data_IF_740985503506
#
_entry.id   IF_740985503506
#
_cell.length_a   1.000
_cell.length_b   1.000
_cell.length_c   1.000
_cell.angle_alpha   90.00
_cell.angle_beta   90.00
_cell.angle_gamma   90.00
#
_symmetry.space_group_name_H-M   'P 1'
#
loop_
_entity.id
_entity.type
_entity.pdbx_description
1 polymer ?
#
# COMPACT_ATOMS: atom_id res chain seq x y z
N UNK A 1 57.07 -27.75 9.76
CA UNK A 1 55.62 -28.62 9.29
C UNK A 1 54.72 -27.20 9.14
N UNK A 2 55.08 -26.53 8.13
CA UNK A 2 53.97 -25.50 7.55
C UNK A 2 52.39 -25.89 7.37
N UNK A 3 51.77 -25.73 8.20
CA UNK A 3 50.09 -25.74 7.45
C UNK A 3 49.40 -24.52 7.05
N UNK A 4 49.08 -24.90 5.60
CA UNK A 4 48.46 -23.57 4.47
C UNK A 4 47.62 -23.95 4.78
N UNK A 5 46.89 -22.71 5.26
CA UNK A 5 45.20 -22.74 5.63
C UNK A 5 44.55 -22.00 4.33
N UNK A 6 44.50 -23.08 3.22
CA UNK A 6 42.93 -22.57 1.94
C UNK A 6 42.03 -22.01 2.93
N UNK A 7 42.05 -20.22 3.06
CA UNK A 7 40.29 -19.67 2.95
C UNK A 7 39.83 -20.09 1.67
N UNK A 8 38.70 -20.76 1.52
CA UNK A 8 37.55 -20.72 0.33
C UNK A 8 36.71 -19.58 0.71
N UNK A 9 36.95 -18.22 -0.06
CA UNK A 9 36.40 -17.25 0.07
C UNK A 9 35.14 -17.68 -1.11
N UNK A 10 33.92 -18.00 -0.89
CA UNK A 10 32.77 -17.98 -1.25
C UNK A 10 32.27 -17.21 -1.66
N UNK A 11 32.33 -16.83 -3.16
CA UNK A 11 31.70 -15.55 -3.63
C UNK A 11 29.64 -16.03 -3.32
N UNK A 12 29.18 -15.73 -2.97
CA UNK A 12 27.53 -15.70 -2.55
C UNK A 12 27.60 -14.55 -3.62
N UNK A 13 27.35 -14.63 -4.83
CA UNK A 13 26.37 -13.73 -5.94
C UNK A 13 25.25 -13.49 -5.71
N UNK A 14 25.22 -12.30 -5.23
CA UNK A 14 23.89 -11.62 -5.31
C UNK A 14 22.47 -12.83 -6.14
N UNK A 15 21.87 -13.03 -5.27
CA UNK A 15 20.60 -14.12 -5.97
C UNK A 15 19.84 -12.81 -7.00
N UNK A 16 19.82 -13.89 -8.36
CA UNK A 16 19.19 -13.27 -9.55
C UNK A 16 18.05 -12.70 -9.11
N UNK A 17 17.43 -11.52 -9.57
CA UNK A 17 16.04 -11.21 -9.41
C UNK A 17 15.19 -12.07 -10.27
N UNK A 18 14.01 -12.25 -8.83
CA UNK A 18 13.24 -14.29 -9.53
C UNK A 18 12.30 -12.62 -10.57
N UNK A 19 11.69 -12.53 -11.74
CA UNK A 19 11.15 -11.85 -12.25
C UNK A 19 9.70 -12.36 -11.64
N UNK A 20 8.74 -11.42 -11.69
CA UNK A 20 7.37 -11.65 -11.24
C UNK A 20 6.73 -12.48 -12.16
N UNK A 21 5.73 -13.17 -12.03
CA UNK A 21 5.09 -14.09 -13.81
C UNK A 21 4.40 -13.35 -13.88
N UNK A 22 4.32 -13.61 -15.39
CA UNK A 22 3.88 -12.71 -16.30
C UNK A 22 2.29 -12.96 -16.09
N UNK A 23 1.02 -12.72 -15.63
CA UNK A 23 -0.51 -12.45 -15.74
C UNK A 23 -1.48 -11.97 -17.09
N UNK A 24 -1.02 -12.25 -18.09
CA UNK A 24 -2.16 -11.69 -19.12
C UNK A 24 -3.19 -11.16 -18.81
N UNK A 25 -3.88 -9.98 -19.13
CA UNK A 25 -5.04 -9.60 -18.61
C UNK A 25 -5.33 -9.74 -17.53
N UNK A 26 -4.25 -9.49 -16.25
CA UNK A 26 -4.41 -9.41 -14.80
C UNK A 26 -3.27 -8.32 -14.38
N UNK A 27 -3.78 -7.45 -13.45
CA UNK A 27 -2.93 -6.63 -12.58
C UNK A 27 -2.78 -7.00 -11.20
N UNK A 28 -1.99 -7.33 -10.54
CA UNK A 28 -1.64 -7.62 -9.08
C UNK A 28 -1.42 -5.84 -8.60
N UNK A 29 -2.17 -5.63 -7.86
CA UNK A 29 -2.29 -4.22 -7.04
C UNK A 29 -1.59 -4.96 -5.75
N UNK A 30 -0.67 -4.09 -4.92
CA UNK A 30 -0.48 -4.59 -3.46
C UNK A 30 -0.57 -3.01 -2.98
N UNK A 31 -1.15 -2.91 -1.55
CA UNK A 31 -0.89 -1.46 -0.78
C UNK A 31 0.05 -2.27 0.36
N UNK A 32 0.94 -1.17 1.50
CA UNK A 32 1.40 -1.90 2.49
C UNK A 32 2.00 -0.25 3.14
N UNK A 33 1.47 -0.52 3.98
CA UNK A 33 2.06 0.77 5.38
C UNK A 33 2.85 0.75 5.72
N UNK A 34 4.45 0.38 5.66
CA UNK A 34 5.58 -0.04 5.90
C UNK A 34 6.36 -0.09 7.62
N UNK A 35 5.63 1.44 8.09
CA UNK A 35 5.91 1.91 8.90
C UNK A 35 7.64 2.21 9.42
N UNK A 36 6.98 3.79 9.09
CA UNK A 36 8.59 4.60 9.15
C UNK A 36 9.90 4.71 10.09
N UNK A 37 9.74 3.81 11.26
CA UNK A 37 9.83 3.35 12.36
C UNK A 37 11.05 2.51 12.16
N UNK A 38 10.57 1.39 11.15
CA UNK A 38 11.30 -0.20 10.94
C UNK A 38 11.75 -0.02 9.07
N UNK A 39 12.45 1.24 8.88
CA UNK A 39 13.20 1.27 7.74
C UNK A 39 14.22 0.14 7.81
N UNK A 40 14.54 -0.50 6.35
CA UNK A 40 15.27 -1.95 6.34
C UNK A 40 14.86 -3.03 7.00
N UNK A 41 13.74 -3.10 7.42
CA UNK A 41 13.29 -4.33 7.79
C UNK A 41 13.55 -5.41 6.64
N UNK A 42 14.13 -6.61 6.43
CA UNK A 42 14.30 -7.49 5.79
C UNK A 42 12.87 -8.51 5.49
N UNK A 43 12.06 -8.47 6.34
CA UNK A 43 10.95 -9.46 6.47
C UNK A 43 9.44 -8.76 5.71
N UNK A 44 9.87 -7.84 5.98
CA UNK A 44 8.85 -6.37 5.23
C UNK A 44 9.43 -6.41 3.72
N UNK A 45 10.80 -6.10 3.37
CA UNK A 45 10.98 -6.12 1.51
C UNK A 45 10.79 -7.29 1.00
N UNK A 46 10.84 -9.01 1.93
CA UNK A 46 10.58 -9.90 1.31
C UNK A 46 9.12 -10.23 1.40
N UNK A 47 8.35 -9.22 2.25
CA UNK A 47 6.52 -9.68 1.76
C UNK A 47 6.40 -8.86 0.72
N UNK A 48 7.31 -7.97 0.35
CA UNK A 48 6.94 -7.19 -1.08
C UNK A 48 7.33 -8.11 -2.26
N UNK A 49 8.50 -8.68 -2.31
CA UNK A 49 8.76 -9.61 -2.71
C UNK A 49 7.69 -10.99 -3.30
N UNK A 50 7.82 -11.70 -2.33
CA UNK A 50 7.24 -12.78 -2.01
C UNK A 50 5.59 -12.77 -2.65
N UNK A 51 4.87 -11.07 -2.30
CA UNK A 51 3.37 -11.07 -3.23
C UNK A 51 3.68 -11.55 -4.35
N UNK A 52 5.17 -11.26 -4.99
CA UNK A 52 4.76 -11.31 -6.43
C UNK A 52 4.10 -10.17 -7.32
N UNK A 53 4.07 -8.81 -6.54
CA UNK A 53 3.34 -7.77 -7.29
C UNK A 53 3.39 -6.94 -8.31
N UNK A 54 2.81 -6.80 -9.21
CA UNK A 54 2.88 -6.26 -10.27
C UNK A 54 3.44 -4.15 -10.33
N UNK A 55 2.27 -3.69 -8.96
CA UNK A 55 2.02 -2.41 -8.68
C UNK A 55 2.29 -2.77 -6.80
N UNK A 56 2.85 -2.16 -6.24
CA UNK A 56 3.01 -1.67 -4.76
C UNK A 56 2.93 0.03 -4.79
N UNK A 57 1.84 0.20 -3.52
CA UNK A 57 2.03 1.14 -3.42
C UNK A 57 2.31 1.15 -1.51
N UNK A 58 2.64 2.09 -1.61
CA UNK A 58 3.32 2.31 0.01
C UNK A 58 3.13 3.92 1.11
N UNK A 59 2.67 4.04 1.92
CA UNK A 59 2.34 4.48 2.90
C UNK A 59 3.50 4.54 4.22
N UNK A 60 4.43 5.60 4.41
CA UNK A 60 5.09 6.13 5.98
C UNK A 60 6.56 5.25 5.54
N UNK A 61 6.64 6.09 3.97
CA UNK A 61 8.21 5.58 3.13
C UNK A 61 9.02 6.28 3.56
N UNK A 62 10.53 6.20 3.84
CA UNK A 62 11.39 7.60 4.32
C UNK A 62 12.44 6.84 3.16
N UNK A 63 13.56 7.96 3.01
CA UNK A 63 14.79 7.62 2.40
C UNK A 63 15.15 6.33 2.58
N UNK A 64 15.46 5.73 4.19
CA UNK A 64 15.52 3.78 4.00
C UNK A 64 15.58 2.89 3.94
N UNK A 65 13.77 2.99 3.56
CA UNK A 65 13.14 2.12 3.06
C UNK A 65 12.94 2.30 1.55
N UNK A 66 13.52 3.57 1.02
CA UNK A 66 13.55 3.81 -0.43
C UNK A 66 14.61 3.07 -0.90
N UNK A 67 15.72 3.14 -0.24
CA UNK A 67 17.31 2.73 -0.38
C UNK A 67 16.88 0.94 -0.04
N UNK A 68 16.22 0.46 1.14
CA UNK A 68 16.42 -0.80 1.57
C UNK A 68 15.42 -1.83 0.55
N UNK A 69 14.23 -1.14 -0.11
CA UNK A 69 13.34 -1.76 -1.10
C UNK A 69 14.19 -1.80 -2.75
N UNK A 70 14.65 -0.39 -2.96
CA UNK A 70 15.31 -0.32 -4.29
C UNK A 70 16.73 -1.63 -4.18
N UNK A 71 17.23 -1.78 -3.53
CA UNK A 71 18.20 -2.58 -3.22
C UNK A 71 17.75 -4.03 -3.36
N UNK A 72 16.79 -4.75 -2.23
CA UNK A 72 16.22 -6.07 -1.81
C UNK A 72 15.35 -6.23 -3.10
N UNK A 73 14.49 -5.05 -4.15
CA UNK A 73 14.05 -5.50 -5.00
C UNK A 73 14.42 -5.26 -6.49
N UNK A 74 16.01 -4.83 -6.51
CA UNK A 74 16.58 -4.52 -7.64
C UNK A 74 16.41 -4.98 -9.18
N UNK A 75 15.93 -4.56 -10.12
CA UNK A 75 15.15 -4.94 -11.30
C UNK A 75 14.09 -5.30 -11.48
N UNK A 76 13.37 -5.68 -10.36
CA UNK A 76 11.84 -6.08 -10.31
C UNK A 76 10.58 -4.81 -10.94
N UNK A 77 11.11 -3.76 -10.53
CA UNK A 77 9.89 -2.41 -10.78
C UNK A 77 11.06 -1.12 -11.23
N UNK A 78 10.74 -1.11 -12.36
CA UNK A 78 11.44 -0.58 -13.21
C UNK A 78 11.02 1.18 -12.96
N UNK A 79 10.01 1.35 -12.84
CA UNK A 79 8.82 2.59 -12.98
C UNK A 79 9.46 2.92 -11.22
N UNK A 80 9.81 3.44 -10.83
CA UNK A 80 9.57 4.32 -8.87
C UNK A 80 9.36 5.28 -9.04
N UNK A 81 8.58 5.97 -7.56
CA UNK A 81 8.59 6.87 -7.17
C UNK A 81 8.32 7.11 -5.61
N UNK A 82 9.60 7.93 -5.11
CA UNK A 82 9.15 8.08 -3.65
C UNK A 82 9.22 9.37 -3.37
N UNK A 83 8.52 9.76 -2.13
CA UNK A 83 8.36 11.24 -1.57
C UNK A 83 8.77 10.87 -0.30
N UNK A 84 9.62 11.92 0.44
CA UNK A 84 10.13 11.71 2.17
C UNK A 84 9.15 12.72 2.57
N UNK A 85 9.09 12.12 3.63
CA UNK A 85 8.18 12.55 5.04
C UNK A 85 8.39 14.47 4.68
N UNK A 86 7.47 15.31 5.06
CA UNK A 86 7.57 16.83 4.72
C UNK A 86 7.95 17.40 6.57
N UNK A 87 6.46 16.98 6.94
CA UNK A 87 6.36 17.55 8.64
C UNK A 87 6.24 16.50 9.66
N UNK A 88 5.71 15.26 8.93
CA UNK A 88 5.01 14.12 9.64
C UNK A 88 6.03 13.13 8.86
N UNK A 89 7.09 12.31 10.12
CA UNK A 89 7.72 11.28 9.83
C UNK A 89 6.90 9.64 9.32
N UNK A 90 5.35 9.80 9.85
CA UNK A 90 4.77 8.76 9.07
C UNK A 90 3.99 9.20 7.01
N UNK A 91 4.76 10.71 7.01
CA UNK A 91 3.91 11.33 5.88
C UNK A 91 4.02 10.52 4.16
N UNK A 92 5.44 10.08 4.37
CA UNK A 92 6.32 9.56 3.24
C UNK A 92 5.24 8.52 2.25
N UNK A 93 5.10 8.47 1.47
CA UNK A 93 4.74 7.49 0.09
C UNK A 93 5.43 6.87 -0.73
N UNK A 94 5.20 5.70 -1.19
CA UNK A 94 5.75 5.41 -2.57
C UNK A 94 4.98 4.65 -3.47
N UNK A 95 6.02 4.63 -4.53
CA UNK A 95 4.98 3.86 -5.54
C UNK A 95 6.18 2.88 -6.67
N UNK A 96 6.02 2.08 -6.67
CA UNK A 96 6.60 1.20 -7.42
C UNK A 96 5.95 0.10 -8.32
N UNK A 97 6.40 0.06 -9.55
CA UNK A 97 5.40 -0.64 -10.40
C UNK A 97 6.40 -1.31 -11.90
N UNK A 98 5.94 -2.45 -12.27
CA UNK A 98 6.51 -2.96 -13.28
C UNK A 98 5.72 -2.12 -15.16
N UNK A 99 4.76 -1.35 -15.02
CA UNK A 99 4.16 -0.71 -15.33
C UNK A 99 4.76 0.47 -15.53
N UNK A 100 4.92 1.33 -17.02
CA UNK A 100 4.88 2.72 -16.77
C UNK A 100 3.87 3.82 -16.09
N UNK A 101 4.87 4.70 -15.06
CA UNK A 101 4.11 5.51 -14.25
C UNK A 101 3.63 6.72 -15.49
N UNK A 102 2.39 6.55 -15.81
CA UNK A 102 2.18 7.70 -17.41
C UNK A 102 2.06 9.33 -16.59
N UNK A 103 0.94 9.36 -15.21
CA UNK A 103 1.15 10.62 -14.64
C UNK A 103 1.18 10.24 -12.72
N UNK A 104 1.51 10.94 -12.35
CA UNK A 104 2.02 11.23 -10.90
C UNK A 104 1.46 12.43 -10.32
N UNK A 105 0.26 13.12 -9.19
CA UNK A 105 -0.36 14.27 -9.19
C UNK A 105 0.09 13.71 -7.83
N UNK A 106 0.06 14.89 -7.18
CA UNK A 106 0.56 14.93 -5.47
C UNK A 106 -0.87 15.48 -5.29
N UNK A 107 -1.65 15.46 -4.55
CA UNK A 107 -2.90 15.71 -3.96
C UNK A 107 -2.43 16.64 -2.09
N UNK A 108 -2.66 17.79 -1.95
CA UNK A 108 -2.43 18.89 -0.74
C UNK A 108 -2.97 17.79 0.26
N UNK A 109 -2.77 18.06 1.27
CA UNK A 109 -3.68 17.54 2.92
C UNK A 109 -4.88 18.25 2.39
N UNK A 110 -6.12 17.57 2.69
CA UNK A 110 -7.83 17.80 2.73
C UNK A 110 -8.01 18.09 4.54
N UNK A 111 -7.51 18.91 5.50
CA UNK A 111 -7.99 18.44 7.02
C UNK A 111 -6.99 17.47 8.16
N UNK A 112 -6.65 16.60 7.21
CA UNK A 112 -5.73 15.73 7.76
C UNK A 112 -4.16 16.49 7.64
N UNK A 113 -3.20 15.22 8.18
CA UNK A 113 -1.91 15.70 8.08
C UNK A 113 -1.20 15.36 6.81
N UNK A 114 -1.63 14.55 5.92
CA UNK A 114 -1.13 13.77 4.75
C UNK A 114 -1.17 14.21 3.53
N UNK A 115 -0.52 13.81 2.83
CA UNK A 115 -1.06 14.21 1.46
C UNK A 115 -1.83 13.11 0.92
N UNK A 116 -1.90 12.94 -0.64
CA UNK A 116 -2.41 11.32 -1.19
C UNK A 116 -1.74 11.37 -2.64
N UNK A 117 -1.39 10.34 -3.29
CA UNK A 117 -1.22 10.41 -4.90
C UNK A 117 -2.09 9.78 -5.22
N UNK A 118 -2.86 10.33 -7.08
CA UNK A 118 -2.96 9.95 -7.73
C UNK A 118 -1.87 9.36 -9.24
N UNK A 119 -1.98 8.42 -9.13
CA UNK A 119 -1.16 7.72 -10.29
C UNK A 119 -1.92 6.96 -11.57
N UNK A 120 -1.39 7.45 -12.44
CA UNK A 120 -1.82 6.90 -13.97
C UNK A 120 -0.76 5.72 -14.17
N UNK A 121 -1.39 4.51 -14.51
CA UNK A 121 -0.54 3.61 -14.97
C UNK A 121 -1.03 2.72 -15.94
N UNK A 122 0.08 2.45 -17.12
CA UNK A 122 -0.55 1.95 -18.71
C UNK A 122 -0.13 0.21 -18.81
N UNK A 123 -1.46 -0.20 -17.89
CA UNK A 123 -0.77 -1.77 -17.83
C UNK A 123 -1.51 -2.53 -18.68
N UNK A 124 -1.30 -4.15 -18.46
CA UNK A 124 -2.15 -5.11 -19.48
C UNK A 124 -3.03 -5.29 -19.33
N UNK A 125 -3.93 -4.52 -18.52
CA UNK A 125 -5.15 -4.64 -18.46
C UNK A 125 -5.77 -3.28 -18.74
N UNK A 126 -4.89 -2.62 -19.36
CA UNK A 126 -4.99 -1.21 -19.91
C UNK A 126 -4.99 0.17 -18.67
N UNK A 127 -4.94 1.26 -19.29
CA UNK A 127 -4.66 2.24 -18.62
C UNK A 127 -5.28 2.60 -17.54
N UNK A 128 -5.57 2.33 -16.38
CA UNK A 128 -5.98 2.59 -15.13
C UNK A 128 -5.40 3.58 -14.56
N UNK A 129 -5.88 3.95 -13.54
CA UNK A 129 -5.79 5.64 -12.33
C UNK A 129 -5.81 4.95 -10.68
N UNK A 130 -4.81 4.99 -10.13
CA UNK A 130 -4.89 4.61 -8.92
C UNK A 130 -4.81 6.00 -7.71
N UNK A 131 -5.58 6.14 -6.70
CA UNK A 131 -5.82 7.30 -5.73
C UNK A 131 -5.04 5.95 -4.67
N UNK A 132 -3.86 6.53 -4.25
CA UNK A 132 -3.31 5.93 -2.67
C UNK A 132 -3.24 6.84 -1.52
N UNK A 133 -3.84 6.40 -0.62
CA UNK A 133 -4.21 7.61 0.38
C UNK A 133 -3.82 6.71 1.89
N UNK A 134 -3.31 7.69 2.62
CA UNK A 134 -2.99 7.45 4.29
C UNK A 134 -3.57 8.67 5.00
N UNK A 135 -5.11 7.87 4.77
CA UNK A 135 -6.00 9.48 6.59
C UNK A 135 -5.48 9.04 7.35
N UNK A 136 -6.01 10.68 7.92
CA UNK A 136 -5.93 10.76 9.23
C UNK A 136 -5.72 9.72 10.70
N UNK A 137 -4.33 9.39 10.86
CA UNK A 137 -4.41 8.42 11.95
C UNK A 137 -5.96 8.57 12.96
N UNK A 138 -6.49 7.32 13.81
CA UNK A 138 -7.57 7.58 14.58
C UNK A 138 -6.94 7.71 16.16
N UNK A 139 -6.31 8.91 16.20
CA UNK A 139 -6.24 9.39 17.25
C UNK A 139 -5.94 11.06 17.72
N UNK A 140 -7.29 10.98 18.92
CA UNK A 140 -7.60 12.25 19.61
C UNK A 140 -6.42 13.08 19.73
N UNK A 141 -6.23 14.53 19.72
CA UNK A 141 -5.18 15.92 20.19
C UNK A 141 -4.73 15.00 21.36
N UNK A 142 -5.69 14.71 22.69
CA UNK A 142 -4.62 13.78 23.93
C UNK A 142 -4.08 13.16 23.38
N UNK A 143 -3.90 12.43 22.38
CA UNK A 143 -3.53 10.62 22.39
C UNK A 143 -4.09 9.61 22.37
N UNK A 144 -5.29 9.52 23.26
CA UNK A 144 -6.66 8.49 22.90
C UNK A 144 -7.01 8.07 21.69
N UNK A 145 -6.25 6.50 21.45
CA UNK A 145 -6.81 5.86 20.44
C UNK A 145 -8.34 5.87 19.95
N UNK A 146 -8.92 5.32 21.00
CA UNK A 146 -10.66 5.30 21.21
C UNK A 146 -11.05 6.37 21.13
N UNK A 147 -11.10 7.61 21.28
CA UNK A 147 -11.81 8.74 21.73
C UNK A 147 -11.50 9.35 20.01
N UNK A 148 -10.05 9.04 19.38
CA UNK A 148 -9.89 9.45 18.30
C UNK A 148 -9.85 9.13 17.29
N UNK A 149 -10.81 7.42 17.18
CA UNK A 149 -11.19 6.82 15.60
C UNK A 149 -12.54 7.39 15.75
N UNK A 150 -13.39 7.94 16.68
CA UNK A 150 -14.16 8.32 16.42
C UNK A 150 -14.83 9.73 16.15
N UNK A 151 -13.51 10.95 16.99
CA UNK A 151 -13.45 12.67 16.37
C UNK A 151 -12.90 12.25 15.60
N UNK A 152 -11.95 11.55 14.44
CA UNK A 152 -11.50 11.75 13.73
C UNK A 152 -12.44 11.13 12.34
N UNK A 153 -13.25 10.42 12.10
CA UNK A 153 -14.17 10.04 11.38
C UNK A 153 -14.81 10.98 10.16
N UNK A 154 -15.00 12.49 10.51
CA UNK A 154 -15.32 13.25 10.19
C UNK A 154 -14.29 14.17 9.03
N UNK A 155 -12.94 13.77 9.36
CA UNK A 155 -11.85 14.34 8.61
C UNK A 155 -11.49 13.30 8.01
N UNK A 156 -11.64 11.99 7.96
CA UNK A 156 -11.54 11.09 6.78
C UNK A 156 -11.99 11.16 6.08
N UNK A 157 -13.33 11.39 6.07
CA UNK A 157 -14.14 11.70 5.29
C UNK A 157 -14.09 12.77 4.22
N UNK A 158 -13.54 13.98 4.83
CA UNK A 158 -13.30 14.95 3.88
C UNK A 158 -12.13 14.91 3.37
N UNK A 159 -11.15 14.35 3.76
CA UNK A 159 -10.07 13.66 3.10
C UNK A 159 -10.43 13.13 2.06
N UNK A 160 -11.22 12.02 2.16
CA UNK A 160 -11.27 11.07 0.56
C UNK A 160 -12.25 11.47 0.05
N UNK A 161 -13.30 12.44 0.16
CA UNK A 161 -14.17 13.15 -0.35
C UNK A 161 -13.19 14.35 -1.56
N UNK A 162 -12.06 15.09 -0.92
CA UNK A 162 -10.88 15.92 -1.74
C UNK A 162 -10.54 15.29 -2.41
N UNK A 163 -9.71 14.31 -1.94
CA UNK A 163 -9.00 14.00 -3.10
C UNK A 163 -9.44 12.80 -4.43
N UNK A 164 -10.76 12.46 -3.76
CA UNK A 164 -11.21 11.73 -4.41
C UNK A 164 -11.81 12.98 -6.08
N UNK A 165 -11.96 13.92 -5.64
CA UNK A 165 -12.46 14.84 -6.75
C UNK A 165 -11.43 14.59 -8.13
N UNK A 166 -10.12 14.25 -7.71
CA UNK A 166 -8.78 14.66 -8.73
C UNK A 166 -8.78 13.27 -9.85
N UNK A 167 -9.73 12.37 -9.25
CA UNK A 167 -10.11 11.07 -10.32
C UNK A 167 -10.90 11.66 -11.29
N UNK A 168 -10.46 11.21 -12.89
CA UNK A 168 -10.97 11.00 -13.90
C UNK A 168 -12.21 10.53 -14.41
N UNK A 169 -13.34 10.71 -14.54
CA UNK A 169 -14.49 9.84 -14.70
C UNK A 169 -14.11 8.72 -16.08
N UNK A 170 -13.12 8.85 -16.57
CA UNK A 170 -12.83 8.18 -17.74
C UNK A 170 -12.01 6.91 -17.77
N UNK A 171 -11.26 6.94 -16.56
CA UNK A 171 -10.42 6.20 -16.60
C UNK A 171 -10.93 4.67 -15.08
N UNK A 172 -10.62 3.59 -15.30
CA UNK A 172 -10.73 2.50 -14.13
C UNK A 172 -10.52 2.95 -13.10
N UNK A 173 -10.47 2.96 -11.80
CA UNK A 173 -9.94 3.85 -10.66
C UNK A 173 -9.94 2.40 -9.73
N UNK A 174 -8.89 2.68 -8.89
CA UNK A 174 -8.68 1.85 -7.53
C UNK A 174 -8.48 3.09 -6.64
N UNK A 175 -8.72 2.57 -5.34
CA UNK A 175 -8.41 4.09 -4.34
C UNK A 175 -7.77 2.27 -3.25
N UNK A 176 -6.30 2.91 -2.75
CA UNK A 176 -5.79 1.93 -2.17
C UNK A 176 -5.08 2.21 -0.76
N UNK A 177 -4.43 1.81 -0.28
CA UNK A 177 -3.71 2.78 1.10
C UNK A 177 -4.40 2.10 2.39
N UNK A 178 -3.64 3.15 3.38
CA UNK A 178 -4.37 3.22 4.97
C UNK A 178 -5.11 4.11 4.92
N UNK A 179 -6.47 4.05 5.24
CA UNK A 179 -7.68 4.58 5.49
C UNK A 179 -7.68 4.97 6.83
N UNK A 180 -7.09 4.11 7.71
CA UNK A 180 -7.35 4.18 9.35
C UNK A 180 -8.45 3.99 9.81
N UNK A 181 -9.65 3.50 9.18
CA UNK A 181 -10.61 2.85 9.71
C UNK A 181 -11.01 1.95 9.06
N UNK A 182 -12.07 1.16 9.63
CA UNK A 182 -12.79 -0.01 9.02
C UNK A 182 -13.57 -0.06 7.96
N UNK A 183 -14.07 -1.21 7.29
CA UNK A 183 -15.21 -0.93 6.44
C UNK A 183 -16.25 -0.26 6.28
N UNK A 184 -16.94 -0.29 7.45
CA UNK A 184 -17.97 0.60 7.83
C UNK A 184 -18.00 1.84 8.73
N UNK A 185 -16.63 2.84 8.25
CA UNK A 185 -16.22 3.69 8.62
C UNK A 185 -16.23 5.01 7.30
N UNK A 186 -16.59 6.37 7.54
CA UNK A 186 -16.96 7.01 6.83
C UNK A 186 -16.90 7.23 5.51
N UNK A 187 -15.48 7.20 5.23
CA UNK A 187 -14.13 7.27 4.20
C UNK A 187 -14.55 5.68 3.58
N UNK A 188 -14.83 4.97 3.91
CA UNK A 188 -14.68 3.77 3.53
C UNK A 188 -16.43 4.12 3.04
N UNK A 189 -17.23 4.14 3.39
CA UNK A 189 -18.44 4.35 2.84
C UNK A 189 -18.91 5.13 2.14
N UNK A 190 -18.50 6.14 2.06
CA UNK A 190 -18.18 7.69 1.13
C UNK A 190 -18.16 7.22 -0.42
N UNK A 191 -17.25 6.18 -0.39
CA UNK A 191 -16.97 5.27 -2.07
C UNK A 191 -17.26 4.41 -2.04
N UNK A 192 -18.40 3.30 -1.09
CA UNK A 192 -18.89 2.14 -1.69
C UNK A 192 -20.33 2.53 -1.71
N UNK A 193 -20.78 3.86 -1.26
CA UNK A 193 -21.96 4.55 -2.12
C UNK A 193 -21.90 5.15 -3.04
N UNK A 194 -20.87 5.46 -3.79
CA UNK A 194 -20.35 5.21 -5.37
C UNK A 194 -19.85 4.24 -5.88
N UNK A 195 -20.37 3.42 -5.32
CA UNK A 195 -20.25 2.30 -6.64
C UNK A 195 -18.97 1.50 -6.69
N UNK A 196 -18.12 1.65 -5.18
CA UNK A 196 -16.76 0.92 -5.14
C UNK A 196 -17.29 -0.03 -4.24
N UNK A 197 -16.06 -0.96 -4.89
CA UNK A 197 -16.06 -2.41 -3.97
C UNK A 197 -14.21 -2.55 -3.18
N UNK A 198 -14.68 -2.77 -1.78
CA UNK A 198 -13.49 -3.28 -1.33
C UNK A 198 -13.14 -4.77 -1.65
N UNK A 199 -12.31 -4.72 -2.39
CA UNK A 199 -11.35 -6.47 -2.74
C UNK A 199 -11.35 -7.51 -1.40
N UNK A 200 -10.74 -6.88 -0.12
CA UNK A 200 -10.29 -7.33 0.84
C UNK A 200 -11.27 -7.76 1.65
N UNK A 201 -12.31 -6.32 2.18
CA UNK A 201 -13.68 -6.84 3.26
C UNK A 201 -14.80 -8.03 2.18
N UNK A 202 -14.61 -7.86 0.81
CA UNK A 202 -15.58 -8.85 0.09
C UNK A 202 -14.84 -10.03 -0.02
N UNK A 203 -13.87 -10.75 0.30
CA UNK A 203 -13.15 -11.87 0.45
C UNK A 203 -12.73 -12.19 1.44
N UNK A 204 -12.55 -11.43 2.51
CA UNK A 204 -11.82 -12.03 3.98
C UNK A 204 -12.69 -11.45 4.89
N UNK A 205 -14.01 -10.90 5.11
CA UNK A 205 -14.69 -10.04 5.70
C UNK A 205 -13.94 -9.41 6.23
N UNK A 206 -14.11 -8.94 7.63
CA UNK A 206 -13.77 -7.89 8.78
C UNK A 206 -12.46 -8.54 9.34
N UNK A 207 -11.45 -9.40 8.30
CA UNK A 207 -10.20 -9.66 8.85
C UNK A 207 -9.31 -8.75 8.81
N UNK A 208 -8.56 -8.63 9.77
CA UNK A 208 -7.70 -7.54 10.59
C UNK A 208 -6.26 -7.29 9.51
N UNK A 209 -6.19 -6.07 9.16
CA UNK A 209 -4.96 -5.81 8.46
C UNK A 209 -3.76 -5.21 9.18
N UNK A 210 -4.28 -4.70 10.45
CA UNK A 210 -3.33 -3.97 11.47
C UNK A 210 -3.42 -4.84 12.89
N UNK A 211 -2.44 -4.47 13.73
CA UNK A 211 -2.11 -5.31 14.63
C UNK A 211 -1.48 -4.15 16.23
N UNK A 212 -1.93 -3.89 17.48
CA UNK A 212 -1.22 -3.33 18.33
C UNK A 212 -1.43 -4.02 19.73
N UNK A 213 -0.30 -4.43 19.73
CA UNK A 213 0.01 -4.96 21.04
C UNK A 213 -0.28 -4.01 22.39
N UNK A 214 -0.85 -4.35 23.62
CA UNK A 214 -1.26 -3.60 24.52
C UNK A 214 -1.90 -4.28 25.80
N UNK A 215 -0.54 -3.86 26.59
CA UNK A 215 -0.97 -5.01 27.79
C UNK A 215 -1.65 -6.04 28.29
N UNK A 216 -1.05 -7.19 27.48
CA UNK A 216 -1.96 -8.66 27.63
C UNK A 216 -3.05 -8.51 26.69
N UNK A 217 -3.52 -7.85 25.32
CA UNK A 217 -4.20 -7.56 24.50
C UNK A 217 -3.56 -7.43 23.18
N UNK A 218 -4.10 -7.58 22.30
CA UNK A 218 -3.51 -7.32 20.78
C UNK A 218 -5.29 -6.72 19.97
N UNK A 219 -5.01 -5.41 20.06
CA UNK A 219 -5.84 -4.98 19.39
C UNK A 219 -5.78 -5.00 17.63
N UNK A 220 -7.02 -5.61 17.32
CA UNK A 220 -6.91 -5.61 15.60
C UNK A 220 -7.85 -5.40 14.74
N UNK A 221 -7.50 -4.35 13.78
CA UNK A 221 -8.48 -3.92 12.60
C UNK A 221 -8.05 -4.11 11.48
N UNK A 222 -9.00 -3.72 10.62
CA UNK A 222 -8.91 -3.68 9.13
C UNK A 222 -8.81 -2.26 8.50
N UNK A 223 -7.58 -1.70 8.55
CA UNK A 223 -7.72 -0.38 8.22
C UNK A 223 -7.19 0.02 6.83
N UNK A 224 -6.59 -1.04 6.03
CA UNK A 224 -6.05 -1.16 5.02
C UNK A 224 -6.87 -1.56 3.92
N UNK A 225 -7.51 -1.25 2.76
CA UNK A 225 -7.88 -1.29 1.72
C UNK A 225 -7.62 -1.19 0.05
N UNK A 226 -8.37 -2.15 -0.49
CA UNK A 226 -8.50 -1.89 -2.38
C UNK A 226 -9.77 -1.83 -2.34
N UNK A 227 -10.30 -0.77 -2.85
CA UNK A 227 -11.46 -0.64 -3.10
C UNK A 227 -11.04 -0.07 -5.58
N UNK A 228 -12.11 -0.82 -5.85
CA UNK A 228 -12.25 -0.76 -7.44
C UNK A 228 -13.15 -0.48 -8.14
N UNK A 229 -13.64 0.21 -8.74
CA UNK A 229 -14.90 1.08 -9.29
C UNK A 229 -15.40 -0.29 -10.24
N UNK A 230 -16.30 -0.07 -10.72
CA UNK A 230 -17.34 -1.64 -11.82
C UNK A 230 -16.83 -1.83 -13.12
N UNK A 231 -15.97 -1.16 -13.37
CA UNK A 231 -14.85 -1.48 -14.62
C UNK A 231 -13.74 -2.09 -14.12
N UNK A 232 -13.47 -2.59 -13.04
CA UNK A 232 -12.64 -3.64 -12.55
C UNK A 232 -13.73 -4.57 -11.73
N UNK A 233 -12.97 -6.09 -11.64
CA UNK A 233 -12.68 -6.71 -10.75
C UNK A 233 -12.03 -7.64 -10.07
N UNK A 234 -12.09 -7.37 -8.74
CA UNK A 234 -10.89 -8.51 -7.94
C UNK A 234 -11.47 -10.10 -8.16
N UNK A 235 -10.07 -10.12 -8.70
CA UNK A 235 -10.51 -12.19 -8.53
C UNK A 235 -9.93 -12.77 -7.52
N UNK A 236 -8.85 -12.35 -7.11
CA UNK A 236 -8.22 -13.25 -5.71
C UNK A 236 -7.67 -11.81 -5.16
N UNK A 237 -7.37 -11.96 -3.58
CA UNK A 237 -6.94 -11.09 -2.61
C UNK A 237 -6.06 -11.58 -1.69
N UNK A 238 -5.40 -11.09 -1.17
CA UNK A 238 -4.63 -11.76 0.33
C UNK A 238 -4.43 -10.80 1.57
N UNK A 239 -4.45 -11.23 2.64
CA UNK A 239 -3.51 -10.32 3.88
C UNK A 239 -2.19 -10.97 3.73
N UNK A 240 -1.44 -10.97 3.86
CA UNK A 240 -0.04 -11.36 4.02
C UNK A 240 0.34 -11.02 5.78
N UNK A 241 0.51 -12.10 6.17
CA UNK A 241 0.90 -12.19 7.57
C UNK A 241 2.36 -12.65 7.40
N UNK A 242 3.16 -11.17 7.18
CA UNK A 242 4.50 -11.38 7.49
C UNK A 242 5.11 -9.76 7.38
N UNK A 243 5.92 -9.37 7.69
CA UNK A 243 7.07 -8.41 7.79
C UNK A 243 6.63 -7.77 9.42
N UNK A 244 7.61 -6.85 10.31
CA UNK A 244 7.24 -6.21 11.33
C UNK A 244 6.81 -4.82 11.29
N UNK A 245 6.11 -4.53 10.37
CA UNK A 245 5.03 -3.31 10.68
C UNK A 245 3.94 -3.85 11.50
N UNK A 246 3.42 -2.74 12.21
CA UNK A 246 2.41 -3.24 12.56
C UNK A 246 0.58 -3.28 11.57
N UNK A 247 1.32 -3.27 10.14
CA UNK A 247 0.24 -3.16 9.32
C UNK A 247 0.29 -4.67 8.21
N UNK A 248 -0.14 -5.17 8.11
CA UNK A 248 -0.16 -6.51 6.92
C UNK A 248 0.28 -6.11 5.71
N UNK A 249 0.75 -6.18 4.70
CA UNK A 249 0.60 -6.21 3.15
C UNK A 249 -0.54 -6.86 3.01
N UNK A 250 -1.20 -5.97 1.83
CA UNK A 250 -2.60 -6.27 1.34
C UNK A 250 -2.51 -6.56 -0.29
N UNK A 251 -2.68 -7.25 -0.87
CA UNK A 251 -2.71 -6.91 -2.74
C UNK A 251 -4.50 -7.92 -3.09
N UNK A 252 -4.34 -7.27 -4.28
CA UNK A 252 -5.34 -8.13 -5.23
C UNK A 252 -4.98 -8.11 -6.31
N UNK A 253 -5.88 -9.47 -7.44
CA UNK A 253 -5.50 -9.48 -8.63
C UNK A 253 -6.83 -8.26 -9.40
N UNK A 254 -6.51 -8.02 -10.39
CA UNK A 254 -7.83 -7.19 -11.07
C UNK A 254 -7.50 -7.33 -12.42
N UNK A 255 -9.06 -7.87 -12.78
CA UNK A 255 -9.61 -8.01 -13.90
C UNK A 255 -10.22 -6.55 -14.65
N UNK A 256 -10.29 -6.42 -15.83
CA UNK A 256 -10.87 -5.68 -16.85
C UNK A 256 -12.25 -5.96 -17.22
N UNK A 257 -13.37 -5.21 -16.47
CA UNK A 257 -14.34 -5.81 -16.81
C UNK A 257 -14.60 -5.39 -18.61
N UNK A 258 -15.24 -6.81 -19.64
CA UNK A 258 -14.83 -6.71 -21.19
C UNK A 258 -16.31 -5.39 -21.11
N UNK A 259 -15.60 -4.49 -22.17
CA UNK A 259 -16.73 -3.83 -22.80
C UNK A 259 -17.29 -4.58 -24.16
#
# INVERSE_FOLDING_TARGET
MLVLACLLGGCHGDPKPVAAPERPGVVRVMSYNVNFGLAGDRAGVAAVADAAADVVFLQETNAAWEAALTRGLKGRFPHRRFTPPAEWPAGGMGVMSRFPIVQLEELPPAGGPFFAWRVVLDTNVGRIQVLNVHLRPPMSDGGSWVVGYFSTRTTRLHEIEAHARSLAPSLPTLVVGDFNEEADGLAVQALTKRGFVDAIATQHGAAPTWRWPLKGVTLKFQLDHLLHDARLVATASTIVSAGRSDHFPIWADFVRVGE
#
